data_IF_683448186035
#
_entry.id   IF_683448186035
#
_cell.length_a   1.000
_cell.length_b   1.000
_cell.length_c   1.000
_cell.angle_alpha   90.00
_cell.angle_beta   90.00
_cell.angle_gamma   90.00
#
_symmetry.space_group_name_H-M   'P 1'
#
loop_
_entity.id
_entity.type
_entity.pdbx_description
1 polymer ?
#
# COMPACT_ATOMS: atom_id res chain seq x y z
N UNK A 1 5.76 -10.14 27.18
CA UNK A 1 4.58 -10.79 25.96
C UNK A 1 4.34 -12.24 26.92
N UNK A 2 2.77 -12.14 26.92
CA UNK A 2 2.32 -13.54 27.24
C UNK A 2 2.12 -14.36 26.30
N UNK A 3 3.13 -15.39 26.49
CA UNK A 3 2.95 -16.59 25.38
C UNK A 3 1.97 -17.88 25.81
N UNK A 4 0.99 -18.25 24.83
CA UNK A 4 0.38 -19.03 25.32
C UNK A 4 1.18 -20.90 26.14
N UNK A 5 0.61 -20.89 27.68
CA UNK A 5 1.09 -22.42 28.01
C UNK A 5 0.74 -23.28 26.55
N UNK A 6 2.07 -23.53 26.94
CA UNK A 6 2.65 -25.05 25.37
C UNK A 6 2.79 -24.70 24.20
N UNK A 7 3.24 -23.32 24.35
CA UNK A 7 3.34 -22.96 22.35
C UNK A 7 4.49 -23.55 21.55
N UNK A 8 5.43 -24.46 22.56
CA UNK A 8 6.94 -25.45 22.13
C UNK A 8 6.46 -26.68 21.80
N UNK A 9 4.88 -27.16 22.03
CA UNK A 9 4.64 -28.25 21.80
C UNK A 9 4.57 -29.07 19.99
N UNK A 10 4.66 -27.96 19.55
CA UNK A 10 4.08 -28.03 18.17
C UNK A 10 5.66 -27.82 17.05
N UNK A 11 6.89 -27.88 17.70
CA UNK A 11 7.95 -27.60 17.65
C UNK A 11 8.66 -29.14 17.61
N UNK A 12 9.35 -30.03 16.88
CA UNK A 12 10.05 -30.49 17.18
C UNK A 12 11.26 -30.56 17.73
N UNK A 13 11.34 -31.61 18.64
CA UNK A 13 12.89 -31.71 19.63
C UNK A 13 13.09 -30.35 20.05
N UNK A 14 11.78 -29.15 20.63
CA UNK A 14 11.69 -28.36 21.71
C UNK A 14 11.16 -28.85 22.82
N UNK A 15 11.50 -29.78 23.64
CA UNK A 15 10.99 -29.70 25.11
C UNK A 15 10.75 -28.51 25.92
N UNK A 16 10.36 -28.99 27.38
CA UNK A 16 9.90 -28.28 28.42
C UNK A 16 10.91 -27.23 29.08
N UNK A 17 11.93 -28.13 29.09
CA UNK A 17 13.21 -27.37 29.71
C UNK A 17 14.11 -26.69 28.41
N UNK A 18 13.96 -27.06 27.35
CA UNK A 18 14.54 -25.75 26.18
C UNK A 18 13.31 -25.15 26.20
N UNK A 19 11.82 -25.21 25.95
CA UNK A 19 11.31 -23.90 26.03
C UNK A 19 11.17 -22.59 27.37
N UNK A 20 11.76 -23.50 28.47
CA UNK A 20 11.71 -22.46 29.66
C UNK A 20 13.40 -22.16 29.22
N UNK A 21 14.66 -22.16 29.08
CA UNK A 21 15.82 -21.94 28.41
C UNK A 21 15.47 -20.48 27.10
N UNK A 22 14.28 -20.84 26.75
CA UNK A 22 14.06 -19.89 25.10
C UNK A 22 13.63 -18.91 26.07
N UNK A 23 12.64 -18.78 26.68
CA UNK A 23 12.29 -17.79 27.75
C UNK A 23 12.86 -17.32 28.46
N UNK A 24 13.75 -17.83 29.58
CA UNK A 24 15.07 -17.14 30.25
C UNK A 24 15.64 -16.25 29.11
N UNK A 25 16.57 -16.54 28.10
CA UNK A 25 16.90 -15.83 27.06
C UNK A 25 16.62 -14.78 26.49
N UNK A 26 15.12 -15.02 26.16
CA UNK A 26 14.33 -13.88 25.92
C UNK A 26 13.98 -12.50 26.73
N UNK A 27 14.16 -13.39 27.96
CA UNK A 27 13.56 -12.36 29.27
C UNK A 27 14.93 -11.49 29.36
N UNK A 28 16.58 -12.16 29.37
CA UNK A 28 17.78 -11.85 29.49
C UNK A 28 17.94 -10.70 28.30
N UNK A 29 17.62 -10.53 27.37
CA UNK A 29 17.49 -9.90 26.47
C UNK A 29 16.59 -9.23 25.29
N UNK A 30 16.37 -7.72 26.15
CA UNK A 30 14.83 -7.21 25.59
C UNK A 30 15.52 -6.49 24.40
N UNK A 31 16.13 -6.20 24.12
CA UNK A 31 16.94 -5.41 22.71
C UNK A 31 16.74 -6.06 21.87
N UNK A 32 17.67 -7.70 21.96
CA UNK A 32 17.21 -8.81 21.11
C UNK A 32 15.94 -8.73 20.66
N UNK A 33 15.22 -8.86 21.51
CA UNK A 33 13.15 -9.43 20.86
C UNK A 33 13.08 -7.94 20.43
N UNK A 34 13.33 -6.68 20.61
CA UNK A 34 12.62 -5.53 19.86
C UNK A 34 13.52 -5.63 18.73
N UNK A 35 14.46 -5.91 18.28
CA UNK A 35 15.27 -5.73 16.87
C UNK A 35 14.81 -7.11 16.13
N UNK A 36 14.55 -8.07 16.91
CA UNK A 36 13.95 -9.61 16.09
C UNK A 36 12.73 -9.13 16.07
N UNK A 37 11.49 -8.74 16.33
CA UNK A 37 10.56 -7.77 16.43
C UNK A 37 10.47 -7.05 14.96
N UNK A 38 11.83 -6.12 15.00
CA UNK A 38 12.07 -5.81 13.69
C UNK A 38 12.44 -6.13 12.65
N UNK A 39 12.95 -7.42 12.96
CA UNK A 39 13.27 -8.61 11.65
C UNK A 39 12.15 -9.50 10.65
N UNK A 40 11.60 -10.56 12.12
CA UNK A 40 10.22 -10.64 11.69
C UNK A 40 8.98 -10.06 10.80
N UNK A 41 8.91 -9.23 10.38
CA UNK A 41 8.04 -8.20 9.73
C UNK A 41 8.39 -9.33 8.34
N UNK A 42 9.83 -9.87 7.93
CA UNK A 42 9.62 -9.70 6.68
C UNK A 42 9.45 -11.35 6.28
N UNK A 43 9.31 -12.31 7.25
CA UNK A 43 8.95 -13.59 6.94
C UNK A 43 7.32 -13.84 7.42
N UNK A 44 7.02 -13.01 8.22
CA UNK A 44 5.18 -13.30 8.90
C UNK A 44 4.73 -12.25 7.46
N UNK A 45 5.37 -11.51 6.71
CA UNK A 45 4.56 -10.58 5.94
C UNK A 45 4.25 -11.83 4.98
N UNK A 46 4.88 -12.73 4.58
CA UNK A 46 5.19 -13.64 3.48
C UNK A 46 3.89 -14.56 3.43
N UNK A 47 4.01 -15.06 4.77
CA UNK A 47 3.28 -16.64 5.35
C UNK A 47 1.85 -16.21 5.37
N UNK A 48 1.45 -14.96 5.96
CA UNK A 48 0.06 -14.13 5.83
C UNK A 48 -0.53 -13.80 4.47
N UNK A 49 -1.59 -14.23 4.23
CA UNK A 49 -2.35 -13.90 2.66
C UNK A 49 -2.72 -12.87 2.01
N UNK A 50 -2.66 -11.63 3.09
CA UNK A 50 -1.80 -10.59 3.07
C UNK A 50 -2.30 -9.92 4.30
N UNK A 51 -1.01 -9.10 4.51
CA UNK A 51 -0.86 -8.60 6.17
C UNK A 51 -1.72 -7.85 6.57
N UNK A 52 -2.40 -8.07 7.52
CA UNK A 52 -3.50 -7.13 8.12
C UNK A 52 -2.92 -5.71 8.77
N UNK A 53 -2.28 -5.05 8.44
CA UNK A 53 -1.19 -4.07 9.11
C UNK A 53 -2.15 -2.95 8.88
N UNK A 54 -2.23 -2.07 9.91
CA UNK A 54 -2.98 -0.86 9.59
C UNK A 54 -2.19 -0.04 8.75
N UNK A 55 -2.94 0.71 8.23
CA UNK A 55 -2.25 1.06 6.36
C UNK A 55 -1.49 2.34 7.26
N UNK A 56 -1.56 2.85 8.54
CA UNK A 56 -1.07 4.19 9.34
C UNK A 56 0.13 3.80 9.60
N UNK A 57 0.53 1.96 9.85
CA UNK A 57 1.48 1.91 10.61
C UNK A 57 2.65 1.17 10.04
N UNK A 58 2.77 1.76 8.87
CA UNK A 58 3.91 0.57 7.66
C UNK A 58 5.62 1.04 8.66
N UNK A 59 6.61 -0.13 8.94
CA UNK A 59 8.08 0.14 8.75
C UNK A 59 8.70 1.36 7.51
N UNK A 60 9.31 2.29 8.39
CA UNK A 60 9.87 3.42 7.19
C UNK A 60 10.36 2.96 5.99
N UNK A 61 10.71 1.81 5.90
CA UNK A 61 11.60 1.50 4.42
C UNK A 61 10.02 1.27 3.56
N UNK A 62 9.19 1.16 4.18
CA UNK A 62 7.41 0.82 3.20
C UNK A 62 6.60 1.93 3.59
N UNK A 63 6.81 2.48 4.30
CA UNK A 63 5.87 3.72 4.37
C UNK A 63 5.61 4.77 3.47
N UNK A 64 7.21 5.49 2.87
CA UNK A 64 7.53 6.20 1.82
C UNK A 64 7.79 7.36 2.28
N UNK A 65 8.07 7.45 3.59
CA UNK A 65 8.87 8.58 4.49
C UNK A 65 9.62 8.89 3.73
N UNK A 66 10.88 7.59 2.91
CA UNK A 66 12.03 7.76 2.52
C UNK A 66 11.97 7.45 0.74
N UNK A 67 10.21 7.27 0.74
CA UNK A 67 10.05 6.90 -1.37
C UNK A 67 11.60 7.46 -1.91
N UNK A 68 12.20 7.02 -3.67
CA UNK A 68 12.88 7.13 -3.94
C UNK A 68 12.44 8.17 -5.08
N UNK A 69 11.21 8.96 -5.20
CA UNK A 69 10.98 9.49 -6.01
C UNK A 69 9.62 10.79 -4.83
N UNK A 70 10.17 10.30 -3.52
CA UNK A 70 9.33 11.61 -2.69
C UNK A 70 10.34 13.15 -2.75
N UNK A 71 8.91 13.90 -3.24
CA UNK A 71 10.15 15.06 -3.12
C UNK A 71 10.61 15.77 -1.67
N UNK A 72 11.01 16.68 -1.96
CA UNK A 72 12.14 17.55 -0.53
C UNK A 72 10.55 17.95 0.36
N UNK A 73 10.45 17.92 1.42
CA UNK A 73 9.49 18.43 2.78
C UNK A 73 8.99 19.74 2.32
N UNK A 74 10.22 20.58 2.47
CA UNK A 74 10.17 21.66 2.80
C UNK A 74 9.16 22.58 1.52
N UNK A 75 9.19 21.61 0.33
CA UNK A 75 8.59 22.45 -0.80
C UNK A 75 6.85 21.44 -0.96
N UNK A 76 6.49 20.52 -0.43
CA UNK A 76 5.77 19.62 -0.12
C UNK A 76 4.19 20.67 0.46
N UNK A 77 3.28 20.44 -0.25
CA UNK A 77 1.78 21.38 0.48
C UNK A 77 0.91 20.39 1.59
N UNK A 78 1.74 19.30 1.73
CA UNK A 78 0.73 18.25 2.40
C UNK A 78 1.19 18.04 4.42
N UNK A 79 0.58 18.20 5.00
CA UNK A 79 1.20 17.81 6.47
C UNK A 79 1.69 15.98 6.03
N UNK A 80 1.36 15.21 5.54
CA UNK A 80 1.12 13.79 5.17
C UNK A 80 3.30 13.62 4.90
N UNK A 81 3.19 12.59 6.15
CA UNK A 81 4.44 12.33 6.63
C UNK A 81 4.84 11.27 6.08
N UNK A 82 3.72 9.99 5.32
CA UNK A 82 4.01 8.97 4.79
C UNK A 82 2.96 8.80 3.60
N UNK A 83 3.09 7.90 2.90
CA UNK A 83 2.70 7.14 1.78
C UNK A 83 0.64 7.13 1.53
N UNK A 84 0.57 6.43 3.26
CA UNK A 84 -0.85 6.49 3.74
C UNK A 84 -1.88 7.68 3.92
N UNK A 85 -1.08 8.42 4.52
CA UNK A 85 -1.79 9.96 4.57
C UNK A 85 -1.69 11.03 3.94
N UNK A 86 -0.48 10.56 2.66
CA UNK A 86 -1.13 11.55 1.59
C UNK A 86 -2.15 10.97 0.75
N UNK A 87 -2.04 9.59 0.88
CA UNK A 87 -3.31 8.94 0.26
C UNK A 87 -5.24 9.81 0.48
N UNK A 88 -4.66 9.73 1.70
CA UNK A 88 -6.17 10.14 3.20
C UNK A 88 -6.43 11.42 2.80
N UNK A 89 -5.29 12.48 2.79
CA UNK A 89 -4.99 13.87 2.15
C UNK A 89 -5.84 13.90 0.87
N UNK A 90 -5.71 12.92 -0.19
CA UNK A 90 -6.32 13.36 -1.37
C UNK A 90 -8.02 13.04 -1.36
N UNK A 91 -8.21 11.74 -0.48
CA UNK A 91 -9.30 11.03 -0.42
C UNK A 91 -10.21 11.92 0.00
N UNK A 92 -9.88 12.94 1.22
CA UNK A 92 -10.90 13.88 1.90
C UNK A 92 -10.99 15.09 0.90
N UNK A 93 -10.15 15.33 -0.09
CA UNK A 93 -11.11 16.25 -1.20
C UNK A 93 -12.33 15.81 -2.04
N UNK A 94 -12.80 14.45 -1.86
CA UNK A 94 -13.78 13.82 -2.42
C UNK A 94 -15.54 14.13 -0.86
N UNK A 95 -16.07 14.94 -1.85
CA UNK A 95 -17.41 15.40 -0.70
C UNK A 95 -18.03 14.03 -0.96
N UNK A 96 -17.90 13.10 -1.90
CA UNK A 96 -18.76 12.04 -2.04
C UNK A 96 -18.88 10.24 -1.29
N UNK A 97 -19.17 10.18 -0.34
CA UNK A 97 -18.63 9.09 0.56
C UNK A 97 -18.37 8.03 -0.63
N UNK A 98 -19.20 7.88 -1.82
CA UNK A 98 -19.45 6.91 -2.36
C UNK A 98 -18.22 6.76 -3.69
N UNK A 99 -17.83 8.15 -3.82
CA UNK A 99 -16.54 8.10 -5.12
C UNK A 99 -15.31 7.72 -4.06
N UNK A 100 -14.96 8.70 -2.50
CA UNK A 100 -14.22 8.71 -2.04
C UNK A 100 -13.76 6.90 -1.29
N UNK A 101 -14.92 5.83 -0.86
CA UNK A 101 -14.60 4.63 -1.39
C UNK A 101 -14.40 3.89 -2.51
N UNK A 102 -14.80 4.17 -3.26
CA UNK A 102 -14.41 3.98 -4.78
C UNK A 102 -12.76 3.70 -5.37
N UNK A 103 -12.59 5.07 -4.69
CA UNK A 103 -11.21 5.70 -4.93
C UNK A 103 -9.83 5.19 -3.99
N UNK A 104 -10.58 4.80 -2.68
CA UNK A 104 -9.38 4.26 -1.69
C UNK A 104 -9.63 3.08 -1.93
N UNK A 105 -10.46 2.01 -2.43
CA UNK A 105 -10.05 0.66 -2.81
C UNK A 105 -9.03 0.60 -3.69
N UNK A 106 -8.91 1.64 -5.15
CA UNK A 106 -8.20 1.46 -6.07
C UNK A 106 -6.82 1.72 -5.59
N UNK A 107 -6.42 2.95 -4.51
CA UNK A 107 -5.31 3.38 -4.16
C UNK A 107 -4.60 2.30 -2.86
N UNK A 108 -5.50 1.88 -2.31
CA UNK A 108 -5.29 0.63 -1.04
C UNK A 108 -4.72 -0.29 -1.89
N UNK A 109 -5.36 -0.70 -2.96
CA UNK A 109 -4.67 -1.85 -3.99
C UNK A 109 -3.60 -1.88 -4.18
N UNK A 110 -3.20 -0.75 -4.97
CA UNK A 110 -2.00 0.01 -5.24
C UNK A 110 -1.05 -0.40 -4.37
N UNK A 111 -1.22 0.07 -3.23
CA UNK A 111 -0.21 0.55 -1.95
C UNK A 111 0.03 -0.47 -1.51
N UNK A 112 -0.47 -1.62 -0.98
CA UNK A 112 -1.01 -3.06 -0.89
C UNK A 112 0.26 -4.03 -1.88
N UNK A 113 -0.32 -4.01 -3.15
CA UNK A 113 0.47 -4.51 -4.18
C UNK A 113 2.18 -3.97 -3.86
N UNK A 114 2.31 -2.91 -4.00
CA UNK A 114 3.70 -2.36 -3.79
C UNK A 114 4.57 -2.63 -2.76
N UNK A 115 3.75 -2.76 -1.48
CA UNK A 115 4.45 -3.45 -0.35
C UNK A 115 4.61 -4.96 -0.59
N UNK A 116 3.84 -5.86 -0.71
CA UNK A 116 4.07 -6.63 -0.63
C UNK A 116 4.63 -7.78 -2.27
N UNK A 117 4.37 -7.19 -3.18
CA UNK A 117 5.49 -8.01 -4.61
C UNK A 117 6.36 -7.43 -4.62
N UNK A 118 5.92 -5.62 -4.63
CA UNK A 118 7.14 -4.87 -5.03
C UNK A 118 8.17 -4.86 -4.11
N UNK A 119 7.99 -4.92 -2.41
CA UNK A 119 8.47 -4.42 -1.59
C UNK A 119 9.47 -2.59 -1.44
N UNK A 120 8.91 -1.86 -2.02
CA UNK A 120 8.82 -0.73 -1.69
C UNK A 120 7.38 -0.09 -1.86
N UNK A 121 8.20 1.10 -1.21
CA UNK A 121 6.75 2.56 -1.03
C UNK A 121 6.12 2.67 -2.76
N UNK A 122 4.84 3.35 -2.38
CA UNK A 122 3.82 3.79 -3.04
C UNK A 122 5.13 5.11 -4.04
N UNK A 123 5.55 5.74 -3.21
CA UNK A 123 6.73 6.76 -3.31
C UNK A 123 7.65 6.50 -4.02
N UNK A 124 8.11 4.85 -4.70
CA UNK A 124 8.88 4.15 -4.69
C UNK A 124 9.09 3.94 -6.17
N UNK A 125 7.95 3.72 -6.68
CA UNK A 125 6.63 3.08 -7.81
C UNK A 125 7.28 3.84 -8.84
N UNK A 126 7.98 2.98 -10.47
CA UNK A 126 8.30 3.17 -11.98
C UNK A 126 7.00 2.88 -12.15
N UNK A 127 7.78 3.69 -13.62
CA UNK A 127 6.63 2.97 -14.63
C UNK A 127 6.81 1.69 -15.40
N UNK A 128 7.56 1.08 -15.15
CA UNK A 128 7.87 -0.40 -14.93
C UNK A 128 6.77 -1.26 -13.95
N UNK A 129 7.25 -0.65 -13.26
CA UNK A 129 6.02 -1.31 -12.08
C UNK A 129 4.53 -0.77 -12.26
N UNK A 130 3.86 0.41 -12.66
CA UNK A 130 2.73 0.41 -13.20
C UNK A 130 2.40 -0.31 -14.39
N UNK A 131 3.69 -0.87 -15.43
CA UNK A 131 2.90 -1.69 -16.21
C UNK A 131 2.81 -3.27 -15.56
N UNK A 132 3.30 -3.71 -14.65
CA UNK A 132 3.74 -4.63 -14.01
C UNK A 132 2.25 -4.62 -13.01
N UNK A 133 1.74 -3.72 -12.24
CA UNK A 133 0.99 -3.51 -11.73
C UNK A 133 -0.60 -3.96 -12.51
N UNK A 134 -0.43 -3.56 -13.67
CA UNK A 134 -1.81 -3.24 -14.90
C UNK A 134 -1.84 -4.80 -15.50
N UNK A 135 -0.70 -5.83 -15.60
CA UNK A 135 -0.21 -7.04 -16.04
C UNK A 135 -1.18 -8.28 -14.76
N UNK A 136 -0.94 -7.43 -13.25
CA UNK A 136 -0.94 -7.88 -12.08
C UNK A 136 -2.49 -8.31 -11.84
N UNK A 137 -3.34 -6.73 -12.12
CA UNK A 137 -4.13 -6.61 -12.32
C UNK A 137 -5.56 -7.74 -13.58
N UNK A 138 -5.27 -8.23 -14.32
CA UNK A 138 -5.41 -9.19 -15.32
C UNK A 138 -5.73 -10.60 -14.56
N UNK A 139 -4.08 -10.34 -14.33
CA UNK A 139 -3.96 -11.73 -13.37
C UNK A 139 -3.36 -11.92 -11.68
N UNK A 140 -4.06 -12.05 -10.68
CA UNK A 140 -3.41 -11.51 -9.89
C UNK A 140 -2.58 -13.00 -9.08
N UNK A 141 -1.64 -12.78 -8.83
CA UNK A 141 -0.69 -13.85 -8.52
C UNK A 141 0.47 -13.63 -7.29
N UNK A 142 0.54 -14.48 -6.12
CA UNK A 142 -0.41 -15.70 -6.35
C UNK A 142 -2.06 -15.17 -5.90
N UNK A 143 -2.52 -16.35 -6.59
CA UNK A 143 -3.95 -16.26 -6.66
C UNK A 143 -5.11 -16.53 -5.07
N UNK A 144 -4.14 -17.19 -4.18
CA UNK A 144 -4.64 -17.67 -2.88
C UNK A 144 -4.19 -16.58 -1.73
N UNK A 145 -3.51 -15.37 -2.33
CA UNK A 145 -2.92 -14.12 -1.48
C UNK A 145 -3.90 -12.76 -1.97
N UNK A 146 -4.18 -12.65 -3.67
CA UNK A 146 -4.64 -11.70 -3.84
C UNK A 146 -6.48 -11.66 -4.28
N UNK A 147 -7.11 -12.93 -4.52
CA UNK A 147 -8.51 -13.17 -5.37
C UNK A 147 -9.02 -14.09 -4.38
N UNK A 148 -9.96 -13.77 -3.65
CA UNK A 148 -11.29 -15.00 -3.18
C UNK A 148 -12.53 -14.25 -2.96
N UNK A 149 -13.51 -14.91 -2.53
CA UNK A 149 -14.48 -14.42 -2.23
C UNK A 149 -14.67 -12.96 -1.35
N UNK A 150 -15.48 -11.79 -1.90
CA UNK A 150 -15.72 -10.48 -1.23
C UNK A 150 -16.14 -11.41 0.63
N UNK A 151 -14.98 -10.84 1.68
CA UNK A 151 -15.15 -10.93 3.35
C UNK A 151 -15.01 -9.74 4.07
N UNK A 152 -15.25 -9.43 5.01
CA UNK A 152 -14.74 -8.05 6.00
C UNK A 152 -13.16 -7.86 5.85
N UNK A 153 -12.71 -6.90 5.83
CA UNK A 153 -11.06 -6.55 6.19
C UNK A 153 -10.73 -6.72 7.21
N UNK A 154 -11.84 -7.02 8.47
CA UNK A 154 -11.17 -7.25 9.42
C UNK A 154 -11.06 -8.99 9.34
N UNK A 155 -11.71 -9.66 8.22
CA UNK A 155 -11.44 -11.09 8.79
C UNK A 155 -9.78 -11.85 7.79
N UNK A 156 -8.79 -12.73 8.63
CA UNK A 156 -7.88 -13.39 7.77
C UNK A 156 -8.57 -13.82 6.04
N UNK A 157 -9.38 -14.14 6.16
CA UNK A 157 -10.18 -14.53 4.78
C UNK A 157 -9.82 -13.69 3.76
N UNK A 158 -10.04 -12.26 4.10
CA UNK A 158 -10.34 -11.22 3.36
C UNK A 158 -8.84 -10.95 2.05
N UNK A 159 -9.57 -10.38 0.92
CA UNK A 159 -8.35 -10.21 -0.30
C UNK A 159 -9.57 -9.07 -0.93
N UNK A 160 -7.79 -8.50 -1.50
CA UNK A 160 -8.26 -7.30 -2.30
C UNK A 160 -8.90 -7.33 -3.25
N UNK A 161 -8.70 -8.41 -4.19
CA UNK A 161 -9.93 -8.60 -5.36
C UNK A 161 -10.97 -9.79 -5.02
N UNK A 162 -12.30 -9.66 -5.75
CA UNK A 162 -12.52 -10.78 -6.01
C UNK A 162 -12.19 -11.95 -6.66
N UNK A 163 -11.71 -10.97 -8.16
CA UNK A 163 -10.78 -12.38 -9.33
C UNK A 163 -10.09 -11.12 -10.06
N UNK A 164 -9.40 -11.71 -10.74
CA UNK A 164 -9.09 -11.08 -11.92
C UNK A 164 -9.45 -9.91 -12.60
N UNK A 165 -9.34 -8.93 -12.91
CA UNK A 165 -10.19 -7.25 -13.44
C UNK A 165 -10.13 -7.59 -14.99
N UNK A 166 -11.57 -7.21 -15.21
CA UNK A 166 -11.84 -7.16 -17.14
C UNK A 166 -11.30 -5.76 -17.35
N UNK A 167 -11.19 -5.51 -18.61
CA UNK A 167 -10.75 -4.60 -19.14
C UNK A 167 -10.70 -3.20 -18.67
N UNK A 168 -12.21 -2.78 -18.51
CA UNK A 168 -12.83 -1.85 -17.88
C UNK A 168 -12.50 -1.43 -16.86
N UNK A 169 -12.54 -2.09 -15.89
CA UNK A 169 -12.47 -1.99 -14.27
C UNK A 169 -11.05 -1.95 -14.39
N UNK A 170 -9.52 -2.52 -15.13
CA UNK A 170 -8.90 -2.17 -15.05
C UNK A 170 -8.16 -0.74 -15.47
N UNK A 171 -8.94 -0.56 -16.50
CA UNK A 171 -8.97 0.70 -17.19
C UNK A 171 -9.44 2.46 -15.96
N UNK A 172 -10.74 2.14 -15.26
CA UNK A 172 -11.31 2.50 -14.47
C UNK A 172 -9.67 3.07 -13.32
N UNK A 173 -9.41 1.61 -12.79
CA UNK A 173 -8.06 1.62 -11.52
C UNK A 173 -7.34 2.52 -12.11
N UNK A 174 -6.85 2.22 -12.93
CA UNK A 174 -5.33 3.02 -13.66
C UNK A 174 -5.40 4.02 -13.98
N UNK A 175 -6.84 4.82 -14.11
CA UNK A 175 -7.38 6.58 -14.47
C UNK A 175 -7.46 7.27 -12.77
N UNK A 176 -8.18 6.36 -11.59
CA UNK A 176 -7.64 6.63 -10.42
C UNK A 176 -6.48 7.06 -9.80
N UNK A 177 -5.69 6.48 -10.33
CA UNK A 177 -4.46 6.13 -9.88
C UNK A 177 -3.36 7.49 -10.56
N UNK A 178 -3.76 7.48 -12.22
CA UNK A 178 -3.28 8.38 -12.76
C UNK A 178 -3.54 9.89 -11.82
N UNK A 179 -4.89 10.16 -11.65
CA UNK A 179 -5.61 10.83 -10.74
C UNK A 179 -5.02 11.62 -9.34
N UNK A 180 -4.80 10.29 -8.78
CA UNK A 180 -3.91 10.29 -7.50
C UNK A 180 -2.45 10.77 -7.45
N UNK A 181 -1.60 10.40 -8.39
CA UNK A 181 -0.22 10.75 -8.63
C UNK A 181 -0.12 12.26 -9.19
N UNK A 182 -1.39 12.53 -10.38
CA UNK A 182 -0.86 14.11 -11.13
C UNK A 182 -1.11 14.92 -9.23
N UNK A 183 -2.15 14.38 -8.52
CA UNK A 183 -2.61 15.38 -7.55
C UNK A 183 -1.06 15.50 -6.42
N UNK A 184 -1.08 14.05 -5.97
CA UNK A 184 0.62 14.27 -5.45
C UNK A 184 1.63 15.10 -6.08
N UNK A 185 1.62 14.59 -7.27
CA UNK A 185 2.84 15.96 -8.18
C UNK A 185 2.57 17.85 -7.68
N UNK A 186 1.31 17.68 -7.35
CA UNK A 186 0.62 19.59 -7.86
C UNK A 186 1.11 19.57 -6.16
N UNK A 187 0.79 18.76 -5.19
CA UNK A 187 1.36 19.23 -4.14
C UNK A 187 2.48 18.94 -3.35
N UNK A 188 3.69 18.43 -4.58
CA UNK A 188 4.89 18.45 -4.32
C UNK A 188 5.61 17.37 -3.25
N UNK A 189 4.58 16.20 -3.43
CA UNK A 189 4.57 15.18 -2.61
C UNK A 189 5.30 13.89 -3.07
N UNK A 190 5.43 14.03 -4.83
CA UNK A 190 5.77 12.74 -5.45
C UNK A 190 6.58 13.85 -6.84
N UNK A 191 7.76 13.43 -7.31
CA UNK A 191 8.22 14.17 -8.50
C UNK A 191 7.43 13.11 -9.80
N UNK A 192 7.08 11.85 -9.64
CA UNK A 192 6.91 11.63 -11.08
C UNK A 192 5.56 10.81 -10.74
N UNK A 193 4.98 10.48 -11.88
CA UNK A 193 3.56 9.70 -11.94
C UNK A 193 3.87 8.45 -12.22
N UNK A 194 3.96 7.27 -12.18
CA UNK A 194 4.30 6.22 -12.77
C UNK A 194 3.17 5.81 -13.66
N UNK A 195 1.70 6.30 -14.10
CA UNK A 195 0.67 6.06 -14.64
C UNK A 195 0.65 6.54 -15.55
N UNK A 196 1.42 7.53 -15.82
CA UNK A 196 1.22 8.86 -17.02
C UNK A 196 1.25 8.45 -18.32
N UNK A 197 1.87 7.01 -18.56
CA UNK A 197 1.71 6.36 -19.89
C UNK A 197 1.30 5.23 -20.31
N UNK A 198 0.92 5.00 -19.25
CA UNK A 198 0.05 3.50 -18.90
C UNK A 198 -1.33 2.88 -19.67
N UNK A 199 -1.62 2.58 -20.07
CA UNK A 199 -3.22 2.45 -21.12
C UNK A 199 -3.82 1.13 -21.33
N UNK A 200 -5.04 1.08 -21.69
CA UNK A 200 -5.35 -0.16 -21.52
C UNK A 200 -6.36 -0.45 -22.57
N UNK A 201 -5.87 -1.42 -23.73
CA UNK A 201 -6.16 -1.52 -24.98
C UNK A 201 -8.11 -2.22 -24.73
N UNK A 202 -8.94 -1.42 -25.39
CA UNK A 202 -10.32 -1.58 -25.17
C UNK A 202 -10.69 -1.07 -24.05
N UNK A 203 -10.48 -0.23 -23.41
CA UNK A 203 -10.71 0.12 -22.28
C UNK A 203 -10.79 1.75 -22.47
N UNK A 204 -12.06 2.41 -22.95
CA UNK A 204 -12.30 3.44 -23.03
C UNK A 204 -12.72 4.34 -21.52
N UNK A 205 -12.25 4.93 -21.40
CA UNK A 205 -12.80 5.53 -19.93
C UNK A 205 -13.17 7.03 -20.09
N UNK A 206 -14.18 7.75 -19.08
CA UNK A 206 -14.20 9.04 -18.98
C UNK A 206 -13.32 9.69 -18.00
N UNK A 207 -12.11 10.13 -17.92
CA UNK A 207 -11.59 10.61 -16.97
C UNK A 207 -11.92 11.00 -16.02
N UNK A 208 -12.73 10.48 -14.62
CA UNK A 208 -13.39 11.21 -13.49
C UNK A 208 -12.49 12.36 -12.76
N UNK A 209 -12.89 13.36 -13.27
CA UNK A 209 -12.36 15.20 -12.83
C UNK A 209 -10.85 15.15 -13.20
N UNK A 210 -10.67 16.28 -13.66
CA UNK A 210 -9.53 17.01 -13.65
C UNK A 210 -9.38 17.67 -12.44
N UNK A 211 -8.28 17.13 -11.38
CA UNK A 211 -7.70 18.06 -10.51
C UNK A 211 -6.92 18.95 -11.09
N UNK A 212 -6.31 19.48 -12.17
CA UNK A 212 -5.61 20.39 -12.63
C UNK A 212 -6.23 21.93 -12.09
N UNK A 213 -5.62 22.13 -11.44
CA UNK A 213 -5.91 23.60 -10.93
C UNK A 213 -6.19 24.82 -12.03
N UNK A 214 -7.37 25.42 -11.30
CA UNK A 214 -7.90 26.90 -11.95
C UNK A 214 -6.25 27.67 -11.35
N UNK A 215 -5.91 28.15 -13.12
CA UNK A 215 -5.06 29.10 -13.16
C UNK A 215 -5.56 30.46 -12.42
N UNK A 216 -4.55 31.14 -11.85
CA UNK A 216 -5.42 32.28 -11.15
C UNK A 216 -5.04 33.14 -12.56
N UNK A 217 -6.22 34.10 -13.05
CA UNK A 217 -6.26 34.55 -14.23
C UNK A 217 -5.43 35.63 -13.42
N UNK A 218 -4.63 35.93 -13.78
CA UNK A 218 -3.60 36.98 -13.56
C UNK A 218 -3.81 38.14 -14.30
N UNK A 219 -5.00 38.77 -14.02
CA UNK A 219 -5.31 40.19 -14.93
C UNK A 219 -3.95 41.62 -14.63
N UNK A 220 -3.25 40.98 -15.75
CA UNK A 220 -2.24 42.29 -15.61
C UNK A 220 -2.37 43.36 -16.93
N UNK A 221 -2.75 44.12 -16.13
CA UNK A 221 -2.86 45.63 -16.83
C UNK A 221 -2.87 46.42 -18.16
N UNK A 222 -4.19 47.08 -18.58
CA UNK A 222 -4.12 48.06 -18.40
C UNK A 222 -4.66 49.25 -17.95
#
# INVERSE_FOLDING_TARGET
MAHRPGWWRPIPNLGRQGAHHVETFVAAYPDLSRRAASLAPYEAVTAQSVPRWSLDALPADLDGSRGRFRAPRDGCGLAATNDYQAIEAWLALHESPHTARAYRREAERLLLWAIVERRQPLSSLTTDDAIAYRAFLRHPTPHARWTGPPRPRTTSAWRPFAGPMTARSTAYALAVLRALFGWLINQHYVVLNPFAGVTVRGGATRMPFDVAGRRPIVSGTS
#
